data_IF_864012034663
#
_entry.id   IF_864012034663
#
_cell.length_a   1.000
_cell.length_b   1.000
_cell.length_c   1.000
_cell.angle_alpha   90.00
_cell.angle_beta   90.00
_cell.angle_gamma   90.00
#
_symmetry.space_group_name_H-M   'P 1'
#
loop_
_entity.id
_entity.type
_entity.pdbx_description
1 polymer ?
#
# COMPACT_ATOMS: atom_id res chain seq x y z
N UNK A 1 -4.07 -3.42 19.00
CA UNK A 1 -4.90 -3.40 19.49
C UNK A 1 -5.63 -2.13 19.23
N UNK A 2 -4.60 -1.14 18.94
CA UNK A 2 -5.71 0.46 18.84
C UNK A 2 -5.58 0.59 17.50
N UNK A 3 -5.09 -0.90 15.96
CA UNK A 3 -5.17 -0.82 14.78
C UNK A 3 -6.91 -1.75 14.67
N UNK A 4 -6.69 -2.75 15.30
CA UNK A 4 -7.78 -2.90 15.39
C UNK A 4 -9.29 -2.25 16.01
N UNK A 5 -8.99 -1.79 17.03
CA UNK A 5 -10.10 -1.23 17.63
C UNK A 5 -10.53 0.07 16.46
N UNK A 6 -9.42 0.87 16.10
CA UNK A 6 -9.94 2.12 15.70
C UNK A 6 -9.76 2.26 13.95
N UNK A 7 -8.75 1.64 13.19
CA UNK A 7 -8.37 1.63 12.14
C UNK A 7 -9.16 0.96 11.49
N UNK A 8 -9.52 -0.56 11.90
CA UNK A 8 -10.14 -1.51 11.18
C UNK A 8 -11.40 -0.78 10.87
N UNK A 9 -12.29 -0.49 12.05
CA UNK A 9 -13.83 0.21 11.47
C UNK A 9 -13.94 1.51 10.45
N UNK A 10 -12.58 2.23 10.36
CA UNK A 10 -12.26 3.41 9.70
C UNK A 10 -11.60 3.69 8.51
N UNK A 11 -11.15 2.77 8.17
CA UNK A 11 -10.68 2.26 6.48
C UNK A 11 -10.93 0.78 6.49
N UNK A 12 -11.16 -0.05 7.04
CA UNK A 12 -12.00 -1.18 6.47
C UNK A 12 -10.38 -2.28 6.89
N UNK A 13 -9.20 -1.76 7.19
CA UNK A 13 -8.39 -2.84 7.30
C UNK A 13 -7.13 -2.18 8.30
N UNK A 14 -6.62 -3.35 9.16
CA UNK A 14 -5.26 -2.81 9.26
C UNK A 14 -3.72 -4.17 9.57
N UNK A 15 -3.02 -3.21 10.31
CA UNK A 15 -2.00 -4.27 10.57
C UNK A 15 -2.38 -5.05 11.97
N UNK A 16 -1.82 -6.28 11.90
CA UNK A 16 -2.04 -7.16 13.22
C UNK A 16 -0.61 -7.63 13.68
N UNK A 17 -0.19 -7.42 14.87
CA UNK A 17 0.99 -7.90 15.02
C UNK A 17 0.90 -9.54 15.26
N UNK A 18 2.21 -10.10 15.28
CA UNK A 18 2.88 -11.50 14.64
C UNK A 18 1.51 -12.08 14.08
N UNK A 19 1.07 -11.16 13.02
CA UNK A 19 0.08 -12.21 11.89
C UNK A 19 0.47 -11.27 10.64
N UNK A 20 0.68 -9.83 10.40
CA UNK A 20 1.02 -9.28 9.26
C UNK A 20 2.51 -8.87 9.14
N UNK A 21 3.22 -8.95 8.21
CA UNK A 21 4.68 -9.14 7.90
C UNK A 21 4.83 -7.65 7.17
N UNK A 22 5.93 -6.64 7.07
CA UNK A 22 6.38 -5.90 6.36
C UNK A 22 7.81 -6.22 6.19
N UNK A 23 7.94 -7.53 5.14
CA UNK A 23 8.95 -7.45 4.34
C UNK A 23 9.50 -6.58 3.08
N UNK A 24 10.90 -5.79 2.67
CA UNK A 24 10.66 -5.21 1.21
C UNK A 24 10.82 -6.22 0.24
N UNK A 25 10.29 -5.84 -0.72
CA UNK A 25 10.07 -6.23 -2.07
C UNK A 25 9.75 -5.88 -3.05
N UNK A 26 9.75 -6.13 -4.18
CA UNK A 26 9.82 -5.86 -5.75
C UNK A 26 7.84 -6.45 -6.02
N UNK A 27 7.23 -5.31 -5.74
CA UNK A 27 5.58 -5.59 -6.42
C UNK A 27 5.30 -5.32 -7.69
N UNK A 28 4.78 -6.17 -7.78
CA UNK A 28 3.75 -6.31 -9.53
C UNK A 28 2.74 -5.91 -9.43
N UNK A 29 2.37 -4.55 -8.84
CA UNK A 29 0.95 -4.35 -8.19
C UNK A 29 0.22 -4.69 -9.94
N UNK A 30 -0.90 -5.40 -9.46
CA UNK A 30 -1.95 -4.97 -10.48
C UNK A 30 -3.89 -3.89 -9.82
N UNK A 31 -3.88 -2.68 -10.37
CA UNK A 31 -4.83 -2.01 -10.07
C UNK A 31 -6.35 -2.34 -10.67
N UNK A 32 -7.27 -1.84 -9.88
CA UNK A 32 -8.73 -2.52 -9.95
C UNK A 32 -9.00 -1.33 -11.17
N UNK A 33 -9.69 -1.72 -12.42
CA UNK A 33 -10.34 -1.07 -13.71
C UNK A 33 -11.74 -0.47 -13.17
N UNK A 34 -12.49 -1.34 -12.61
CA UNK A 34 -13.85 -0.65 -12.70
C UNK A 34 -14.01 0.01 -11.39
N UNK A 35 -13.29 0.71 -10.57
CA UNK A 35 -13.44 1.68 -9.87
C UNK A 35 -12.65 2.92 -10.28
N UNK A 36 -12.69 3.82 -9.91
CA UNK A 36 -12.70 5.45 -10.30
C UNK A 36 -11.05 5.56 -9.35
N UNK A 37 -10.87 5.13 -8.92
CA UNK A 37 -9.63 5.10 -8.04
C UNK A 37 -8.42 4.78 -8.91
N UNK A 38 -8.89 3.82 -10.06
CA UNK A 38 -8.17 3.30 -10.90
C UNK A 38 -7.81 4.10 -12.47
N UNK A 39 -8.64 5.31 -12.52
CA UNK A 39 -8.42 6.26 -13.50
C UNK A 39 -7.25 6.85 -13.72
N UNK A 40 -6.61 6.55 -14.75
CA UNK A 40 -5.29 6.99 -15.50
C UNK A 40 -4.01 5.84 -14.83
N UNK A 41 -4.65 5.18 -14.09
CA UNK A 41 -3.45 4.04 -13.23
C UNK A 41 -3.22 3.06 -14.65
N UNK A 42 -1.83 2.87 -14.68
CA UNK A 42 -1.39 1.98 -15.85
C UNK A 42 -1.68 0.44 -15.14
N UNK A 43 -2.13 -0.36 -15.69
CA UNK A 43 -2.80 -1.62 -15.48
C UNK A 43 -1.65 -2.47 -13.99
N UNK A 44 -0.70 -2.19 -14.83
CA UNK A 44 0.81 -2.63 -13.84
C UNK A 44 1.84 -1.38 -13.70
N UNK A 45 2.08 -1.12 -12.19
CA UNK A 45 2.60 -0.89 -11.54
C UNK A 45 4.23 -1.29 -10.88
N UNK A 46 5.30 -1.57 -10.91
CA UNK A 46 6.04 -2.23 -10.50
C UNK A 46 7.23 -1.06 -9.97
N UNK A 47 7.11 -2.10 -8.16
CA UNK A 47 7.57 -0.81 -7.34
C UNK A 47 8.55 -1.36 -6.25
N UNK A 48 9.68 -1.10 -5.52
CA UNK A 48 10.27 -1.79 -4.57
C UNK A 48 9.84 -0.86 -3.44
N UNK A 49 9.00 -1.44 -2.20
CA UNK A 49 8.80 -0.58 -1.63
C UNK A 49 8.87 -1.56 -0.08
N UNK A 50 8.41 -1.29 1.26
CA UNK A 50 8.32 -1.95 2.09
C UNK A 50 6.48 -2.39 2.23
N UNK A 51 6.37 -3.13 1.26
CA UNK A 51 5.15 -3.91 0.71
C UNK A 51 4.63 -4.99 2.20
N UNK A 52 3.94 -4.22 2.87
CA UNK A 52 3.17 -5.32 4.44
C UNK A 52 2.10 -6.06 3.92
N UNK A 53 1.37 -7.66 4.05
CA UNK A 53 0.91 -8.55 3.68
C UNK A 53 0.57 -8.91 4.78
N UNK A 54 -0.57 -10.01 4.31
CA UNK A 54 -1.52 -10.60 5.63
C UNK A 54 -2.44 -9.15 6.59
N UNK A 55 -2.70 -8.68 5.89
CA UNK A 55 -3.72 -7.30 6.47
C UNK A 55 -4.99 -8.04 6.93
N UNK A 56 -5.27 -7.65 8.28
CA UNK A 56 -6.75 -8.09 8.43
C UNK A 56 -7.94 -6.85 8.46
N UNK A 57 -8.82 -7.24 8.02
CA UNK A 57 -9.86 -6.71 7.33
C UNK A 57 -11.10 -6.76 8.44
N UNK A 58 -12.20 -5.74 8.05
CA UNK A 58 -13.25 -5.90 8.83
C UNK A 58 -14.20 -7.20 8.56
N UNK A 59 -14.93 -7.68 9.08
CA UNK A 59 -15.45 -9.00 8.50
C UNK A 59 -16.65 -9.20 7.77
N UNK A 60 -17.13 -7.88 7.25
CA UNK A 60 -18.12 -8.10 5.84
C UNK A 60 -17.03 -7.52 5.05
N UNK A 61 -16.08 -8.31 4.38
CA UNK A 61 -14.84 -8.53 3.33
C UNK A 61 -15.62 -7.61 1.85
N UNK A 62 -16.26 -7.71 1.48
CA UNK A 62 -16.91 -7.94 0.73
C UNK A 62 -17.40 -6.18 0.53
N UNK A 63 -17.33 -5.21 1.70
CA UNK A 63 -17.05 -4.25 1.53
C UNK A 63 -16.11 -3.25 1.65
N UNK A 64 -14.81 -4.09 1.60
CA UNK A 64 -13.53 -3.90 1.31
C UNK A 64 -12.94 -4.36 -0.24
N UNK A 65 -12.73 -2.85 -1.53
CA UNK A 65 -12.48 -2.94 -1.97
C UNK A 65 -10.60 -3.02 -2.59
N UNK A 66 -10.40 -3.91 -3.50
CA UNK A 66 -9.22 -4.04 -3.57
C UNK A 66 -8.33 -3.53 -4.31
N UNK A 67 -7.91 -2.41 -4.34
CA UNK A 67 -7.40 -1.46 -5.25
C UNK A 67 -6.00 -2.07 -5.92
N UNK A 68 -5.30 -1.84 -4.78
CA UNK A 68 -4.00 -2.94 -5.78
C UNK A 68 -3.61 -4.32 -4.74
N UNK A 69 -3.16 -5.20 -5.54
CA UNK A 69 -3.06 -6.49 -5.11
C UNK A 69 -1.45 -6.91 -5.67
N UNK A 70 -0.86 -7.83 -5.11
CA UNK A 70 0.20 -8.45 -5.74
C UNK A 70 0.71 -9.63 -5.25
N UNK A 71 1.42 -10.30 -5.60
CA UNK A 71 1.49 -11.80 -5.03
C UNK A 71 3.31 -11.75 -4.48
N UNK A 72 3.44 -11.92 -3.16
CA UNK A 72 4.79 -12.01 -2.81
C UNK A 72 5.31 -13.18 -3.23
N UNK A 73 6.84 -13.29 -3.49
CA UNK A 73 7.23 -14.62 -3.78
C UNK A 73 8.69 -14.40 -2.89
N UNK A 74 9.37 -15.80 -2.96
CA UNK A 74 10.64 -15.65 -2.84
C UNK A 74 11.76 -15.06 -3.54
N UNK A 75 11.54 -14.75 -4.67
CA UNK A 75 11.90 -14.69 -6.00
C UNK A 75 12.19 -13.05 -5.82
N UNK A 76 10.87 -11.94 -5.67
CA UNK A 76 10.88 -10.87 -5.33
C UNK A 76 11.48 -9.86 -3.81
N UNK A 77 11.21 -11.04 -2.95
CA UNK A 77 11.68 -10.33 -2.01
C UNK A 77 12.92 -9.94 -1.80
N UNK A 78 13.21 -8.61 -1.37
CA UNK A 78 14.68 -8.24 -1.24
C UNK A 78 15.52 -8.11 0.03
N UNK A 79 14.50 -8.22 0.96
CA UNK A 79 15.33 -9.06 2.18
C UNK A 79 14.14 -9.98 3.24
N UNK A 80 14.52 -10.42 4.01
CA UNK A 80 13.89 -11.90 4.85
C UNK A 80 12.55 -11.67 4.74
N UNK A 81 11.30 -12.52 4.81
CA UNK A 81 10.57 -12.74 5.41
C UNK A 81 11.20 -12.74 6.47
N UNK A 82 10.38 -12.67 7.85
CA UNK A 82 10.67 -12.44 9.04
C UNK A 82 10.38 -14.14 9.27
N UNK A 83 11.39 -14.96 9.30
CA UNK A 83 11.35 -16.20 9.05
C UNK A 83 10.52 -17.15 10.52
N UNK A 84 10.50 -16.43 11.62
CA UNK A 84 9.82 -17.00 12.45
C UNK A 84 8.51 -16.37 12.53
N UNK A 85 7.40 -15.76 11.24
CA UNK A 85 6.21 -15.34 11.04
C UNK A 85 5.82 -16.54 10.22
N UNK A 86 5.05 -17.50 10.88
CA UNK A 86 4.75 -18.36 9.95
C UNK A 86 3.05 -18.05 9.32
N UNK A 87 2.74 -16.96 9.65
CA UNK A 87 1.53 -16.41 8.54
C UNK A 87 1.96 -15.36 7.37
N UNK A 88 3.37 -14.93 7.71
CA UNK A 88 4.35 -14.51 6.56
C UNK A 88 4.50 -15.57 5.14
N UNK A 89 5.17 -16.71 5.76
CA UNK A 89 5.39 -17.60 5.09
C UNK A 89 4.20 -18.19 4.16
N UNK A 90 3.29 -18.64 5.22
CA UNK A 90 2.00 -19.12 4.29
C UNK A 90 1.12 -17.67 3.14
N UNK A 91 1.71 -16.52 3.86
CA UNK A 91 0.71 -15.75 2.77
C UNK A 91 1.97 -15.43 1.34
N UNK A 92 3.20 -16.05 1.19
CA UNK A 92 3.71 -16.58 -0.19
C UNK A 92 2.87 -16.94 -1.53
N UNK A 93 3.35 -16.74 -2.43
CA UNK A 93 2.33 -17.24 -3.47
C UNK A 93 0.90 -17.20 -3.36
N UNK A 94 0.65 -16.21 -2.39
CA UNK A 94 -1.02 -15.74 -2.41
C UNK A 94 -1.09 -14.43 -3.02
N UNK A 95 -2.35 -14.05 -3.40
CA UNK A 95 -2.40 -12.85 -3.76
C UNK A 95 -3.00 -11.74 -2.33
N UNK A 96 -2.40 -10.77 -2.07
CA UNK A 96 -2.37 -9.82 -1.27
C UNK A 96 -2.84 -8.65 -1.94
N UNK A 97 -3.74 -7.78 -0.55
CA UNK A 97 -4.19 -6.77 -1.08
C UNK A 97 -3.36 -5.37 -0.90
N UNK A 98 -2.55 -4.76 -0.86
CA UNK A 98 -1.84 -3.55 -0.71
C UNK A 98 -2.44 -2.17 -0.52
N UNK A 99 -3.31 -1.76 -1.45
CA UNK A 99 -4.17 -0.59 -1.32
C UNK A 99 -5.47 -1.36 -1.02
N UNK A 100 -6.30 -0.49 -0.39
CA UNK A 100 -8.07 -0.83 -0.56
C UNK A 100 -8.40 0.26 0.04
N UNK A 101 -9.81 0.68 -0.34
CA UNK A 101 -10.93 1.14 -0.31
C UNK A 101 -11.94 0.76 1.06
N UNK A 102 -12.82 1.48 1.47
CA UNK A 102 -13.89 0.78 2.41
C UNK A 102 -14.65 2.00 2.41
N UNK A 103 -16.19 1.98 1.89
CA UNK A 103 -17.60 2.49 2.19
C UNK A 103 -17.97 1.81 3.56
N UNK A 104 -17.97 2.84 4.59
CA UNK A 104 -18.40 2.55 6.16
C UNK A 104 -19.78 2.34 6.02
N UNK A 105 -20.49 1.24 6.91
CA UNK A 105 -21.94 1.53 6.26
C UNK A 105 -23.08 2.44 7.19
N UNK A 106 -22.11 3.43 8.31
CA UNK A 106 -22.56 4.31 8.70
C UNK A 106 -22.39 5.46 7.70
N UNK A 107 -21.97 5.54 6.96
CA UNK A 107 -21.25 6.88 5.98
C UNK A 107 -20.00 6.66 5.87
N UNK A 108 -19.29 7.67 4.97
CA UNK A 108 -17.87 8.48 5.05
C UNK A 108 -16.83 7.20 4.26
N UNK A 109 -15.92 7.22 3.95
CA UNK A 109 -14.74 6.31 2.78
C UNK A 109 -13.87 6.43 3.61
N UNK A 110 -13.15 5.57 3.25
CA UNK A 110 -11.43 4.94 4.01
C UNK A 110 -11.00 4.58 3.41
N UNK A 111 -9.42 4.37 2.86
CA UNK A 111 -8.23 3.95 2.47
C UNK A 111 -7.38 3.96 3.31
N UNK A 112 -6.88 2.40 2.87
CA UNK A 112 -5.50 1.95 3.50
C UNK A 112 -4.23 1.44 2.18
N UNK A 113 -3.29 1.89 2.75
CA UNK A 113 -2.00 2.41 1.60
C UNK A 113 -0.76 1.55 2.37
N UNK A 114 -0.56 0.35 2.24
CA UNK A 114 0.76 0.02 2.72
C UNK A 114 1.65 0.08 2.17
N UNK A 115 2.07 0.73 1.26
CA UNK A 115 3.61 1.04 0.80
C UNK A 115 3.68 2.91 1.01
N UNK A 116 5.25 3.49 0.72
CA UNK A 116 5.48 4.54 0.98
C UNK A 116 6.69 4.79 1.85
N UNK A 117 7.12 3.46 2.10
CA UNK A 117 8.25 3.47 3.15
C UNK A 117 9.64 4.32 2.29
N UNK A 118 9.52 4.13 1.23
CA UNK A 118 10.72 4.72 0.32
C UNK A 118 10.47 5.75 -0.12
N UNK A 119 10.92 7.30 -0.04
CA UNK A 119 10.86 8.37 -0.55
C UNK A 119 10.38 7.98 -2.28
N UNK A 120 11.55 7.38 -2.97
CA UNK A 120 11.56 7.42 -4.43
C UNK A 120 10.62 6.67 -4.74
N UNK A 121 9.74 6.09 -4.16
CA UNK A 121 8.27 5.38 -4.35
C UNK A 121 7.73 6.14 -4.76
N UNK A 122 7.30 7.73 -4.49
CA UNK A 122 6.57 8.61 -5.28
C UNK A 122 6.81 9.01 -6.34
N UNK A 123 8.16 8.54 -7.17
CA UNK A 123 8.57 9.08 -8.50
C UNK A 123 7.72 8.05 -9.26
N UNK A 124 7.05 7.06 -9.04
CA UNK A 124 6.73 6.26 -9.46
C UNK A 124 5.10 6.33 -9.76
N UNK A 125 4.72 7.20 -11.01
CA UNK A 125 3.95 7.77 -11.60
C UNK A 125 2.77 6.91 -11.30
N UNK A 126 2.00 5.98 -11.58
CA UNK A 126 1.05 4.80 -11.40
C UNK A 126 0.26 4.65 -9.60
N UNK A 127 1.44 4.56 -9.09
CA UNK A 127 1.52 4.78 -7.77
C UNK A 127 1.25 6.15 -6.95
N UNK A 128 1.74 6.86 -7.72
CA UNK A 128 1.14 8.35 -6.93
C UNK A 128 0.16 8.66 -7.27
N UNK A 129 -0.70 8.99 -8.65
CA UNK A 129 -1.74 8.73 -9.45
C UNK A 129 -2.77 7.88 -8.34
N UNK A 130 -2.90 6.44 -7.95
CA UNK A 130 -3.53 5.47 -7.49
C UNK A 130 -3.93 6.74 -6.20
N UNK A 131 -2.90 7.14 -5.09
CA UNK A 131 -2.47 7.68 -4.19
C UNK A 131 -3.76 9.02 -3.99
N UNK A 132 -3.18 9.78 -5.08
CA UNK A 132 -3.99 11.42 -5.26
C UNK A 132 -5.70 10.94 -5.97
N UNK A 133 -6.10 9.98 -6.47
CA UNK A 133 -7.20 9.39 -6.97
C UNK A 133 -8.21 9.37 -5.48
N UNK A 134 -7.22 8.31 -4.40
CA UNK A 134 -7.48 7.59 -3.44
C UNK A 134 -8.12 8.91 -2.72
N UNK A 135 -7.27 10.54 -2.52
CA UNK A 135 -7.71 11.40 -1.84
C UNK A 135 -8.67 12.05 -1.86
N UNK A 136 -8.81 12.22 -3.30
CA UNK A 136 -9.89 13.05 -3.62
C UNK A 136 -11.33 12.03 -3.85
N UNK A 137 -11.27 10.82 -3.78
CA UNK A 137 -12.05 9.85 -3.77
C UNK A 137 -12.98 9.87 -2.12
N UNK A 138 -11.98 10.29 -1.42
CA UNK A 138 -12.31 9.87 0.47
C UNK A 138 -13.02 11.08 0.59
N UNK A 139 -12.25 12.34 0.25
CA UNK A 139 -12.90 13.29 0.11
C UNK A 139 -14.57 13.55 -0.11
N UNK A 140 -14.84 12.48 -0.89
CA UNK A 140 -16.45 12.29 -1.36
C UNK A 140 -16.49 13.07 -2.79
N UNK A 141 -15.63 13.31 -3.21
CA UNK A 141 -14.99 14.10 -4.80
C UNK A 141 -15.06 13.24 -5.53
N UNK A 142 -15.20 13.62 -7.13
CA UNK A 142 -15.50 12.54 -8.41
C UNK A 142 -13.94 12.70 -8.91
N UNK A 143 -13.29 11.60 -8.96
CA UNK A 143 -12.13 11.36 -9.79
C UNK A 143 -11.92 11.37 -10.92
N UNK A 144 -10.91 12.70 -11.59
CA UNK A 144 -11.24 12.67 -13.18
C UNK A 144 -10.89 11.53 -14.14
N UNK A 145 -11.41 11.04 -14.93
CA UNK A 145 -11.49 10.10 -15.70
C UNK A 145 -9.81 9.56 -15.97
N UNK A 146 -9.41 10.48 -16.43
CA UNK A 146 -7.72 10.55 -16.71
C UNK A 146 -6.58 10.51 -14.82
N UNK A 147 -7.60 10.42 -14.02
CA UNK A 147 -6.51 10.55 -13.03
C UNK A 147 -6.12 11.48 -12.03
N UNK A 148 -5.83 12.28 -11.19
CA UNK A 148 -5.27 13.23 -10.65
C UNK A 148 -4.11 13.08 -11.33
N UNK A 149 -3.45 13.88 -11.92
CA UNK A 149 -2.15 14.62 -12.51
C UNK A 149 -1.54 15.40 -11.20
N UNK A 150 0.11 14.89 -11.82
CA UNK A 150 1.02 15.00 -10.96
C UNK A 150 2.25 15.25 -11.60
N UNK A 151 3.02 16.33 -11.63
CA UNK A 151 4.36 16.39 -12.25
C UNK A 151 5.12 15.01 -11.23
N UNK A 152 6.25 14.43 -12.12
CA UNK A 152 7.27 13.35 -11.20
C UNK A 152 7.88 14.62 -10.49
N UNK A 153 8.62 13.92 -9.13
CA UNK A 153 9.41 14.94 -8.66
C UNK A 153 10.72 14.37 -8.89
N UNK A 154 11.78 15.04 -9.64
CA UNK A 154 12.99 14.94 -9.81
C UNK A 154 13.80 14.50 -8.36
N UNK A 155 14.98 13.56 -8.86
CA UNK A 155 16.06 12.65 -7.66
C UNK A 155 16.51 13.78 -6.99
N UNK A 156 16.63 15.63 -6.67
CA UNK A 156 16.53 16.23 -6.27
C UNK A 156 15.86 16.86 -5.25
N UNK A 157 14.48 16.84 -5.85
CA UNK A 157 13.30 16.89 -4.58
C UNK A 157 13.37 15.73 -4.01
N UNK A 158 13.35 14.23 -4.36
CA UNK A 158 13.18 13.34 -3.59
C UNK A 158 14.02 13.54 -2.33
N UNK A 159 15.41 14.33 -2.40
CA UNK A 159 16.16 14.25 -1.82
C UNK A 159 16.14 15.43 -0.64
N UNK A 160 15.18 16.08 -1.08
CA UNK A 160 15.16 17.53 0.07
C UNK A 160 14.73 16.77 1.21
N UNK A 161 15.29 17.86 2.10
CA UNK A 161 15.12 17.64 3.31
C UNK A 161 15.02 15.79 4.29
N UNK A 162 15.91 15.05 3.46
CA UNK A 162 15.98 13.82 4.29
C UNK A 162 16.93 14.13 4.66
N UNK A 163 16.73 13.59 6.20
CA UNK A 163 18.36 13.68 7.26
C UNK A 163 19.26 12.95 6.77
N UNK A 164 20.50 13.14 7.16
CA UNK A 164 22.12 12.61 6.88
C UNK A 164 21.56 11.56 8.14
N UNK A 165 21.43 10.03 7.10
CA UNK A 165 21.48 8.84 7.82
C UNK A 165 22.74 8.53 8.38
N UNK A 166 23.39 9.17 9.83
CA UNK A 166 24.76 8.64 10.53
C UNK A 166 25.00 7.23 10.37
N UNK A 167 26.33 7.48 10.05
CA UNK A 167 26.84 5.40 9.53
C UNK A 167 26.12 4.64 11.04
N UNK A 168 25.06 4.32 11.11
CA UNK A 168 25.04 2.51 12.04
C UNK A 168 26.57 2.19 12.30
N UNK A 169 26.81 2.77 13.77
CA UNK A 169 27.95 2.19 14.25
C UNK A 169 27.41 0.23 14.62
N UNK A 170 28.59 -0.63 13.53
CA UNK A 170 28.02 -2.09 13.92
C UNK A 170 28.39 -2.00 15.45
N UNK A 171 27.48 -2.80 16.15
CA UNK A 171 27.87 -3.25 17.39
C UNK A 171 28.17 -4.33 17.07
N UNK A 172 29.80 -4.58 17.53
CA UNK A 172 30.46 -5.80 17.24
C UNK A 172 30.24 -6.48 18.52
#
# INVERSE_FOLDING_TARGET
EIGEKYYRPWIGGAMESGWSVNPHWVADLSIIKDHEIGNGVPEKVTCLDEWYYNMRFVEDREKVLDLFTAVPTRKNMHRYINMWNKNGVEGLGKQQTLMWGYERPEGGRGVGFVGGHYHRSWAVDGLRRAVLNAIVWTAGMKVPEGGVLSKSPTEEELNVNLDKKGRVKRIK
#
